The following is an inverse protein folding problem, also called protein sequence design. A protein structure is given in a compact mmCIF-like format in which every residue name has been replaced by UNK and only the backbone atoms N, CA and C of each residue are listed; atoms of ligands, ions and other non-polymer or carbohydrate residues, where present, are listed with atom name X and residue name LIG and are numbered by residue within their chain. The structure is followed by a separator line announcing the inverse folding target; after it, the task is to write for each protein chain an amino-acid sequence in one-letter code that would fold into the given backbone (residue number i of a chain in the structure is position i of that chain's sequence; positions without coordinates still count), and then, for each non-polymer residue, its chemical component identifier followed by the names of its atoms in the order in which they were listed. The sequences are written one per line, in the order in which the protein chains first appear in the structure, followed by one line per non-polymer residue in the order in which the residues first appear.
data_IF_041555424103
#
_entry.id   IF_041555424103
#
_cell.length_a   1.000
_cell.length_b   1.000
_cell.length_c   1.000
_cell.angle_alpha   90.00
_cell.angle_beta   90.00
_cell.angle_gamma   90.00
#
_symmetry.space_group_name_H-M   'P 1'
#
loop_
_entity.id
_entity.type
_entity.pdbx_description
1 polymer ?
#
# COMPACT_ATOMS: atom_id res chain seq x y z
N UNK A 1 0.68 35.51 -17.44
CA UNK A 1 1.87 34.89 -16.89
C UNK A 1 2.34 34.59 -15.22
N UNK A 2 3.18 35.71 -14.48
CA UNK A 2 2.96 35.19 -12.98
C UNK A 2 1.87 35.07 -12.13
N UNK A 3 0.52 35.30 -12.48
CA UNK A 3 -0.32 35.42 -11.78
C UNK A 3 -1.15 33.58 -11.58
N UNK A 4 -0.96 33.17 -12.96
CA UNK A 4 -1.00 31.57 -12.96
C UNK A 4 0.11 30.97 -12.85
N UNK A 5 1.33 31.44 -12.85
CA UNK A 5 2.59 30.70 -11.99
C UNK A 5 2.11 30.52 -10.26
N UNK A 6 1.38 31.49 -10.17
CA UNK A 6 0.94 31.60 -8.45
C UNK A 6 0.49 30.76 -8.08
N UNK A 7 -0.96 30.99 -8.80
CA UNK A 7 -2.20 30.50 -8.59
C UNK A 7 -2.24 28.70 -8.55
N UNK A 8 -0.71 27.97 -9.87
CA UNK A 8 -0.75 26.71 -9.49
C UNK A 8 0.24 26.37 -8.34
N UNK A 9 1.52 27.32 -8.10
CA UNK A 9 1.52 26.57 -6.55
C UNK A 9 0.99 26.62 -5.20
N UNK A 10 -0.02 28.10 -6.02
CA UNK A 10 -1.28 27.80 -4.08
C UNK A 10 -1.80 26.52 -4.17
N UNK A 11 -2.31 26.00 -5.90
CA UNK A 11 -3.03 24.75 -5.67
C UNK A 11 -2.49 23.49 -4.82
N UNK A 12 -0.95 23.74 -5.73
CA UNK A 12 -0.20 22.61 -5.47
C UNK A 12 0.07 22.36 -4.15
N UNK A 13 0.35 23.63 -3.58
CA UNK A 13 1.00 23.45 -2.01
C UNK A 13 -0.59 22.73 -1.28
N UNK A 14 -1.84 23.13 -1.21
CA UNK A 14 -2.92 22.97 -1.10
C UNK A 14 -3.23 21.50 -0.79
N UNK A 15 -3.23 20.81 -2.32
CA UNK A 15 -2.72 19.73 -2.41
C UNK A 15 -2.19 18.88 -1.43
N UNK A 16 -0.69 19.55 -1.32
CA UNK A 16 0.25 18.85 -0.46
C UNK A 16 -0.04 18.40 0.88
N UNK A 17 -1.15 19.40 1.47
CA UNK A 17 -1.12 19.48 2.83
C UNK A 17 -2.44 18.50 2.97
N UNK A 18 -3.61 18.79 2.31
CA UNK A 18 -4.62 17.85 2.33
C UNK A 18 -3.99 16.58 2.19
N UNK A 19 -2.69 16.15 1.33
CA UNK A 19 -2.75 14.39 1.46
C UNK A 19 -1.96 14.51 3.00
N UNK A 20 -1.09 15.22 3.06
CA UNK A 20 -0.16 15.19 4.45
C UNK A 20 -0.90 14.47 5.68
N UNK A 21 -2.46 15.52 5.57
CA UNK A 21 -3.08 15.55 6.88
C UNK A 21 -3.96 13.63 6.95
N UNK A 22 -3.81 13.67 5.70
CA UNK A 22 -4.88 12.17 5.66
C UNK A 22 -3.26 10.99 5.98
N UNK A 23 -2.38 11.40 5.38
CA UNK A 23 -0.94 10.23 5.50
C UNK A 23 -0.95 10.27 7.09
N UNK A 24 -1.23 11.41 7.51
CA UNK A 24 -0.72 11.30 9.17
C UNK A 24 -1.60 10.55 9.93
N UNK A 25 -3.26 10.81 9.70
CA UNK A 25 -3.97 10.01 10.40
C UNK A 25 -3.62 8.56 10.11
N UNK A 26 -3.28 8.35 8.68
CA UNK A 26 -3.54 6.83 8.39
C UNK A 26 -2.09 6.39 9.25
N UNK A 27 -0.74 6.76 9.02
CA UNK A 27 0.07 6.46 9.55
C UNK A 27 -0.12 6.33 11.63
N UNK A 28 -0.59 6.99 12.06
CA UNK A 28 -1.30 6.95 13.28
C UNK A 28 -2.00 6.06 13.56
N UNK A 29 -2.81 5.22 13.21
CA UNK A 29 -3.87 4.45 13.30
C UNK A 29 -2.65 3.37 12.89
N UNK A 30 -1.74 3.34 11.63
CA UNK A 30 -1.41 1.71 11.75
C UNK A 30 -0.44 1.68 12.75
N UNK A 31 0.22 2.79 13.23
CA UNK A 31 1.55 2.91 14.47
C UNK A 31 0.48 1.90 15.44
N UNK A 32 -1.09 2.25 15.92
CA UNK A 32 -1.66 1.69 17.30
C UNK A 32 -1.90 -0.21 16.73
N UNK A 33 -1.79 0.11 15.70
CA UNK A 33 -2.61 -1.63 14.66
C UNK A 33 -1.16 -2.62 15.47
N UNK A 34 -0.07 -1.74 14.34
CA UNK A 34 1.25 -2.39 14.84
C UNK A 34 1.14 -3.18 16.42
N UNK A 35 1.15 -1.97 17.44
CA UNK A 35 1.59 -2.18 18.76
C UNK A 35 0.67 -3.15 19.20
N UNK A 36 -0.87 -3.41 18.91
CA UNK A 36 -2.03 -4.64 19.41
C UNK A 36 -1.71 -5.85 18.68
N UNK A 37 -1.97 -5.72 17.54
CA UNK A 37 -1.82 -7.22 16.43
C UNK A 37 -0.44 -7.53 15.67
N UNK A 38 -0.68 -8.83 15.50
CA UNK A 38 0.13 -9.92 15.51
C UNK A 38 0.68 -9.82 14.22
N UNK A 39 2.02 -9.40 13.91
CA UNK A 39 2.81 -9.37 12.65
C UNK A 39 1.99 -9.98 11.48
N UNK A 40 1.68 -11.14 11.67
CA UNK A 40 1.57 -12.21 10.63
C UNK A 40 -0.05 -11.98 10.41
N UNK A 41 -0.65 -11.03 11.02
CA UNK A 41 -2.61 -10.56 10.66
C UNK A 41 -1.84 -9.23 9.82
N UNK A 42 -0.97 -8.64 9.83
CA UNK A 42 -0.50 -7.23 9.66
C UNK A 42 -0.22 -7.47 7.96
N UNK A 43 0.61 -8.72 7.54
CA UNK A 43 1.58 -8.65 6.50
C UNK A 43 0.69 -8.95 5.14
N UNK A 44 -0.01 -9.22 5.26
CA UNK A 44 -0.86 -9.34 4.31
C UNK A 44 -1.73 -8.29 3.53
N UNK A 45 -2.27 -7.30 4.56
CA UNK A 45 -2.40 -6.21 4.25
C UNK A 45 -1.40 -4.99 3.64
N UNK A 46 -0.13 -5.06 3.94
CA UNK A 46 0.83 -4.22 3.53
C UNK A 46 0.94 -4.64 2.25
N UNK A 47 0.94 -6.25 2.07
CA UNK A 47 0.86 -6.36 0.16
C UNK A 47 -0.28 -5.88 -0.32
N UNK A 48 -1.51 -5.86 0.05
CA UNK A 48 -2.42 -5.04 -0.89
C UNK A 48 -1.88 -3.83 -1.66
N UNK A 49 -0.69 -2.94 -0.94
CA UNK A 49 -0.48 -1.85 -1.45
C UNK A 49 0.15 -1.98 -2.58
N UNK A 50 0.76 -2.82 -3.05
CA UNK A 50 1.69 -3.48 -4.07
C UNK A 50 0.73 -3.47 -5.06
N UNK A 51 -0.64 -4.08 -5.40
CA UNK A 51 -1.75 -4.49 -6.15
C UNK A 51 -2.15 -2.90 -6.05
N UNK A 52 -2.71 -2.01 -5.72
CA UNK A 52 -3.00 -0.72 -5.40
C UNK A 52 -1.91 -0.15 -6.67
N UNK A 53 -1.19 -0.08 -5.91
CA UNK A 53 1.00 0.52 -6.52
C UNK A 53 0.41 0.22 -7.94
N UNK A 54 0.39 -0.75 -8.53
CA UNK A 54 0.35 -1.86 -9.83
C UNK A 54 -0.62 -1.04 -10.39
N UNK A 55 -2.06 -1.08 -10.08
CA UNK A 55 -3.20 -0.50 -10.62
C UNK A 55 -3.23 1.02 -10.73
N UNK A 56 -3.16 1.52 -10.13
CA UNK A 56 -2.65 3.04 -9.69
C UNK A 56 -1.61 3.71 -11.04
N UNK A 57 -0.54 3.23 -10.97
CA UNK A 57 0.60 3.10 -11.75
C UNK A 57 0.24 2.56 -13.02
N UNK A 58 -0.41 1.65 -13.63
CA UNK A 58 -0.60 1.63 -14.91
C UNK A 58 -2.00 2.43 -15.45
N UNK A 59 -2.98 2.55 -14.23
CA UNK A 59 -3.97 3.75 -15.04
C UNK A 59 -3.68 5.16 -15.37
N UNK A 60 -2.87 5.34 -14.91
CA UNK A 60 -2.73 7.04 -14.60
C UNK A 60 -1.28 7.29 -15.42
N UNK A 61 -0.16 5.73 -15.85
CA UNK A 61 0.82 6.15 -16.62
C UNK A 61 0.38 5.50 -17.91
N UNK A 62 0.02 4.76 -17.77
CA UNK A 62 -0.82 4.19 -19.41
C UNK A 62 0.36 3.40 -19.75
N UNK A 63 1.04 2.64 -18.85
CA UNK A 63 2.04 1.67 -19.04
C UNK A 63 2.05 0.46 -18.23
N UNK A 64 2.08 -0.73 -19.16
CA UNK A 64 1.77 -2.04 -18.48
C UNK A 64 2.71 -2.92 -17.56
N UNK A 65 2.54 -3.32 -16.59
CA UNK A 65 3.95 -3.57 -15.74
C UNK A 65 4.67 -4.83 -16.70
N UNK A 66 6.38 -4.47 -16.68
CA UNK A 66 6.63 -5.45 -17.17
C UNK A 66 7.26 -6.85 -16.54
N UNK A 67 7.40 -7.74 -17.58
CA UNK A 67 7.44 -9.36 -16.88
C UNK A 67 8.10 -9.50 -15.13
N UNK A 68 8.88 -8.65 -14.84
CA UNK A 68 9.72 -8.52 -13.29
C UNK A 68 8.59 -8.17 -12.45
N UNK A 69 7.77 -7.37 -12.73
CA UNK A 69 6.39 -6.91 -11.52
C UNK A 69 5.54 -8.05 -11.88
N UNK A 70 4.82 -8.83 -12.79
CA UNK A 70 3.86 -10.24 -12.45
C UNK A 70 4.76 -11.21 -11.98
N UNK A 71 6.33 -11.46 -12.04
CA UNK A 71 6.90 -12.53 -11.34
C UNK A 71 6.72 -12.42 -10.00
N UNK A 72 6.98 -11.02 -9.35
CA UNK A 72 6.98 -10.18 -7.92
C UNK A 72 5.38 -10.44 -7.35
N UNK A 73 4.72 -10.10 -8.30
CA UNK A 73 3.04 -10.57 -7.71
C UNK A 73 2.92 -11.43 -7.67
N UNK A 74 3.30 -12.52 -8.58
CA UNK A 74 3.04 -13.79 -8.42
C UNK A 74 3.53 -14.59 -6.91
N UNK A 75 4.65 -13.99 -6.44
CA UNK A 75 5.47 -14.77 -4.91
C UNK A 75 4.88 -13.90 -4.17
N UNK A 76 4.77 -12.93 -4.38
CA UNK A 76 3.71 -12.02 -3.04
C UNK A 76 2.24 -12.83 -2.90
N UNK A 77 1.88 -13.09 -4.15
CA UNK A 77 0.10 -14.12 -3.79
C UNK A 77 0.40 -15.48 -3.23
N UNK A 78 1.87 -16.05 -3.78
CA UNK A 78 1.84 -17.44 -3.17
C UNK A 78 2.71 -17.37 -1.54
N UNK A 79 3.17 -16.28 -1.43
CA UNK A 79 3.33 -16.27 0.24
C UNK A 79 2.28 -15.80 1.07
N UNK A 80 1.64 -14.70 0.60
CA UNK A 80 0.08 -14.60 1.21
C UNK A 80 -0.65 -16.03 1.58
N UNK A 81 -0.89 -16.76 0.02
CA UNK A 81 -1.78 -18.17 0.31
C UNK A 81 -1.13 -19.03 1.47
N UNK A 82 0.10 -18.98 1.44
CA UNK A 82 1.09 -19.96 2.30
C UNK A 82 1.15 -19.75 3.75
N UNK A 83 0.70 -17.80 4.18
CA UNK A 83 0.24 -17.77 5.07
C UNK A 83 -1.00 -18.06 5.98
N UNK A 84 -1.97 -18.21 4.96
CA UNK A 84 -3.12 -18.53 5.09
C UNK A 84 -3.16 -20.11 5.63
N UNK A 85 -2.55 -20.91 4.67
CA UNK A 85 -2.47 -22.15 4.91
C UNK A 85 -1.94 -22.65 6.12
N UNK A 86 -0.54 -22.01 6.38
CA UNK A 86 -0.14 -21.88 8.10
C UNK A 86 -0.95 -22.05 8.66
N UNK A 87 -1.86 -20.80 8.68
CA UNK A 87 -2.61 -20.56 10.09
C UNK A 87 -4.18 -21.54 10.29
N UNK A 88 -4.24 -22.16 8.76
CA UNK A 88 -5.63 -22.99 8.94
C UNK A 88 -4.86 -24.67 9.50
N UNK A 89 -3.19 -24.77 9.84
CA UNK A 89 -3.12 -26.07 9.87
C UNK A 89 -2.77 -26.06 11.66
N UNK A 90 -3.95 -26.78 12.13
CA UNK A 90 -3.91 -26.92 13.57
C UNK A 90 -2.81 -27.47 14.66
N UNK A 91 -2.63 -26.18 15.32
CA UNK A 91 -1.52 -26.04 16.27
C UNK A 91 -1.46 -27.18 17.02
N UNK A 92 -1.31 -28.58 17.16
CA UNK A 92 -1.32 -29.10 18.16
C UNK A 92 -0.21 -29.14 19.29
N UNK A 93 -0.04 -28.14 19.79
CA UNK A 93 0.49 -27.80 20.81
C UNK A 93 -0.12 -29.37 21.91
N UNK A 94 0.46 -29.89 21.68
CA UNK A 94 0.51 -31.06 23.17
C UNK A 94 0.89 -30.40 24.46
#
# INVERSE_FOLDING_TARGET
MLLAMLLFEVLDAVAKWLIAEITLIAHFVFTLVFARADVSVLSPFEYTALVWATIIGNLVWLDFPSSEVWIGGVIIIACGLYMIHRESLPNNKA
#
